data_IF_882733026827
#
_entry.id   IF_882733026827
#
_cell.length_a   1.000
_cell.length_b   1.000
_cell.length_c   1.000
_cell.angle_alpha   90.00
_cell.angle_beta   90.00
_cell.angle_gamma   90.00
#
_symmetry.space_group_name_H-M   'P 1'
#
loop_
_entity.id
_entity.type
_entity.pdbx_description
1 polymer ?
#
# COMPACT_ATOMS: atom_id res chain seq x y z
N UNK A 1 8.53 10.39 -24.36
CA UNK A 1 8.82 9.92 -23.00
C UNK A 1 8.14 9.23 -21.93
N UNK A 2 7.76 7.75 -22.11
CA UNK A 2 6.98 7.08 -21.48
C UNK A 2 7.83 6.47 -20.18
N UNK A 3 7.18 7.84 -18.95
CA UNK A 3 8.04 8.02 -17.79
C UNK A 3 8.19 6.23 -16.61
N UNK A 4 9.23 5.35 -17.53
CA UNK A 4 9.47 4.09 -16.60
C UNK A 4 9.27 4.09 -15.32
N UNK A 5 7.76 3.92 -14.57
CA UNK A 5 7.70 3.36 -13.43
C UNK A 5 8.03 2.26 -12.94
N UNK A 6 8.87 3.03 -11.77
CA UNK A 6 8.95 1.86 -10.84
C UNK A 6 8.77 2.31 -9.16
N UNK A 7 8.06 1.20 -8.54
CA UNK A 7 7.31 0.94 -7.43
C UNK A 7 8.74 1.38 -6.77
N UNK A 8 8.37 1.86 -5.32
CA UNK A 8 9.59 1.86 -4.73
C UNK A 8 8.66 2.37 -3.17
N UNK A 9 9.54 1.91 -1.80
CA UNK A 9 8.77 1.92 -0.39
C UNK A 9 8.78 3.67 -0.32
N UNK A 10 7.65 3.35 0.44
CA UNK A 10 6.73 4.95 1.10
C UNK A 10 6.38 5.74 -0.55
N UNK A 11 6.56 5.42 -1.57
CA UNK A 11 5.64 5.60 -2.83
C UNK A 11 4.41 5.33 -2.66
N UNK A 12 3.32 6.04 -2.94
CA UNK A 12 1.66 5.59 -3.16
C UNK A 12 1.20 5.83 -5.32
N UNK A 13 0.41 5.04 -5.22
CA UNK A 13 -0.41 4.39 -6.13
C UNK A 13 -1.54 4.42 -5.94
N UNK A 14 -2.56 5.02 -6.58
CA UNK A 14 -3.99 4.82 -7.69
C UNK A 14 -3.94 3.65 -8.05
N UNK A 15 -5.02 2.78 -7.70
CA UNK A 15 -5.33 1.47 -8.55
C UNK A 15 -6.50 1.31 -8.73
N UNK A 16 -6.93 1.53 -10.02
CA UNK A 16 -8.43 1.64 -10.05
C UNK A 16 -9.16 0.01 -9.22
N UNK A 17 -9.75 -0.18 -8.68
CA UNK A 17 -10.81 -1.01 -8.19
C UNK A 17 -12.39 -0.45 -8.45
N UNK A 18 -12.86 -1.02 -9.19
CA UNK A 18 -14.22 -1.01 -9.81
C UNK A 18 -14.70 0.99 -10.00
N UNK A 19 -15.44 1.02 -9.79
CA UNK A 19 -15.88 2.60 -10.32
C UNK A 19 -14.79 3.33 -9.49
N UNK A 20 -14.22 3.18 -8.57
CA UNK A 20 -13.01 4.30 -7.88
C UNK A 20 -11.76 3.82 -7.65
N UNK A 21 -10.70 5.04 -7.42
CA UNK A 21 -9.17 4.87 -7.55
C UNK A 21 -8.80 5.20 -6.09
N UNK A 22 -8.28 3.80 -6.01
CA UNK A 22 -7.89 4.08 -4.23
C UNK A 22 -6.21 4.21 -4.35
N UNK A 23 -5.98 4.83 -2.97
CA UNK A 23 -4.72 5.12 -2.65
C UNK A 23 -4.32 3.60 -1.94
N UNK A 24 -2.74 3.18 -2.63
CA UNK A 24 -2.27 2.14 -2.12
C UNK A 24 -0.74 2.30 -1.66
N UNK A 25 -0.30 2.43 -0.69
CA UNK A 25 1.06 2.51 0.37
C UNK A 25 2.29 1.28 -0.11
N UNK A 26 3.22 1.71 -0.75
CA UNK A 26 4.30 0.53 -1.08
C UNK A 26 5.34 0.36 -0.06
N UNK A 27 5.10 -0.92 0.77
CA UNK A 27 5.69 -0.77 1.75
C UNK A 27 7.19 -1.15 2.08
N UNK A 28 8.00 -1.91 0.75
CA UNK A 28 9.28 -2.06 0.64
C UNK A 28 9.32 -2.04 -0.96
N UNK A 29 10.97 -1.92 -1.10
CA UNK A 29 11.39 -1.89 -2.77
C UNK A 29 11.36 -2.70 -2.73
N UNK A 30 11.26 -2.91 -4.42
CA UNK A 30 11.11 -4.19 -5.02
C UNK A 30 12.15 -5.32 -4.43
N UNK A 31 11.97 -6.45 -4.42
CA UNK A 31 12.72 -7.95 -3.71
C UNK A 31 12.39 -8.79 -4.20
N UNK A 32 13.72 -9.81 -4.82
CA UNK A 32 13.40 -11.35 -5.59
C UNK A 32 12.29 -11.41 -4.34
N UNK A 33 11.30 -12.56 -4.52
CA UNK A 33 10.61 -13.08 -3.41
C UNK A 33 10.13 -14.75 -4.39
N UNK A 34 10.96 -15.38 -3.33
CA UNK A 34 11.23 -17.07 -4.26
C UNK A 34 9.66 -17.50 -4.42
N UNK A 35 9.20 -17.72 -3.46
CA UNK A 35 7.69 -18.00 -4.03
C UNK A 35 7.19 -17.87 -4.82
N UNK A 36 7.30 -16.58 -5.70
CA UNK A 36 6.38 -15.85 -7.07
C UNK A 36 7.55 -16.17 -8.03
N UNK A 37 8.44 -16.96 -7.88
CA UNK A 37 9.97 -16.09 -8.86
C UNK A 37 10.17 -14.95 -9.12
N UNK A 38 10.11 -14.10 -8.82
CA UNK A 38 9.72 -12.57 -9.28
C UNK A 38 9.99 -11.49 -8.33
N UNK A 39 10.31 -10.69 -8.83
CA UNK A 39 10.21 -9.25 -7.70
C UNK A 39 9.20 -8.83 -7.44
N UNK A 40 8.59 -8.75 -6.42
CA UNK A 40 7.33 -8.04 -5.83
C UNK A 40 7.36 -7.08 -4.64
N UNK A 41 7.09 -6.51 -4.00
CA UNK A 41 6.51 -5.61 -3.15
C UNK A 41 5.22 -5.70 -2.65
N UNK A 42 5.22 -5.25 -1.67
CA UNK A 42 4.09 -5.48 -0.62
C UNK A 42 3.28 -3.84 -0.72
N UNK A 43 2.05 -4.09 -0.93
CA UNK A 43 0.72 -2.51 -0.48
C UNK A 43 0.04 -3.16 0.20
N UNK A 44 -0.25 -1.61 0.82
CA UNK A 44 -1.33 -1.55 1.73
C UNK A 44 -2.52 -0.96 1.03
N UNK A 45 -3.91 -0.93 1.09
CA UNK A 45 -5.21 -0.01 0.94
C UNK A 45 -5.31 1.04 1.65
N UNK A 46 -5.84 2.05 1.45
CA UNK A 46 -6.34 2.84 2.54
C UNK A 46 -7.95 3.57 2.37
N UNK A 47 -8.58 3.37 3.10
CA UNK A 47 -9.95 3.67 3.02
C UNK A 47 -10.78 5.02 3.83
N UNK A 48 -11.30 5.49 3.62
CA UNK A 48 -12.01 6.84 4.80
C UNK A 48 -12.95 5.73 5.77
N UNK A 49 -12.55 6.49 7.13
CA UNK A 49 -13.90 6.10 8.04
C UNK A 49 -14.66 6.14 8.08
N UNK A 50 -16.15 5.30 8.27
CA UNK A 50 -17.20 6.18 7.84
C UNK A 50 -18.41 6.09 9.08
N UNK A 51 -18.84 6.43 9.78
CA UNK A 51 -19.71 6.85 10.64
C UNK A 51 -20.57 5.44 10.96
N UNK A 52 -20.74 4.69 12.07
CA UNK A 52 -20.89 3.96 12.35
C UNK A 52 -20.54 2.34 11.28
N UNK A 53 -19.73 2.47 10.62
CA UNK A 53 -18.77 0.99 10.08
C UNK A 53 -17.74 0.88 10.56
N UNK A 54 -17.57 -0.78 10.85
CA UNK A 54 -16.72 -0.83 11.55
C UNK A 54 -15.04 -0.98 11.10
N UNK A 55 -14.50 -0.72 11.22
CA UNK A 55 -13.10 -0.64 10.53
C UNK A 55 -11.53 -1.09 11.08
N UNK A 56 -10.67 -1.07 11.18
CA UNK A 56 -9.33 -2.01 11.66
C UNK A 56 -8.72 -0.47 11.87
N UNK A 57 -8.55 0.15 13.41
CA UNK A 57 -8.00 0.77 14.08
C UNK A 57 -6.51 0.67 14.15
N UNK A 58 -5.86 -0.04 13.52
CA UNK A 58 -4.54 -0.73 13.71
C UNK A 58 -3.36 0.96 13.47
N UNK A 59 -4.35 1.27 12.17
CA UNK A 59 -3.57 2.24 11.68
C UNK A 59 -4.61 3.14 11.20
N UNK A 60 -4.79 4.28 11.61
CA UNK A 60 -5.75 5.45 11.38
C UNK A 60 -4.61 6.52 10.45
N UNK A 61 -5.02 6.88 9.77
CA UNK A 61 -4.54 8.45 9.18
C UNK A 61 -5.47 9.60 9.37
N UNK A 62 -4.62 10.66 9.29
CA UNK A 62 -5.86 11.67 9.64
C UNK A 62 -4.92 12.67 8.49
N UNK A 63 -5.95 13.96 8.41
CA UNK A 63 -5.52 15.12 7.86
C UNK A 63 -4.28 15.47 7.95
N UNK A 64 -3.19 16.02 6.52
CA UNK A 64 -1.71 16.13 6.43
C UNK A 64 -1.32 15.28 6.94
N UNK A 65 -1.55 13.74 6.88
CA UNK A 65 -0.56 12.73 6.92
C UNK A 65 0.24 12.22 5.59
N UNK A 66 -0.60 12.58 4.73
CA UNK A 66 -0.56 12.87 3.64
C UNK A 66 -1.02 13.31 2.57
N UNK A 67 -0.99 14.29 1.68
CA UNK A 67 -1.45 14.96 0.89
C UNK A 67 -2.77 14.58 -0.05
N UNK A 68 -2.90 13.66 -0.37
CA UNK A 68 -4.24 13.05 -0.59
C UNK A 68 -5.04 12.35 1.00
N UNK A 69 -4.58 12.22 1.62
CA UNK A 69 -5.71 12.05 2.86
C UNK A 69 -6.04 13.40 3.69
N UNK A 70 -7.58 13.57 3.01
CA UNK A 70 -8.20 14.86 3.96
C UNK A 70 -9.26 14.95 4.58
N UNK A 71 -9.40 13.49 5.04
CA UNK A 71 -10.50 12.99 6.48
C UNK A 71 -10.19 11.45 6.77
N UNK A 72 -10.05 11.41 7.99
CA UNK A 72 -9.77 10.22 8.69
C UNK A 72 -9.89 8.89 8.13
N UNK A 73 -9.24 8.07 7.96
CA UNK A 73 -9.00 6.88 6.86
C UNK A 73 -8.21 6.04 8.02
N UNK A 74 -8.27 5.07 7.16
CA UNK A 74 -7.50 3.56 7.97
C UNK A 74 -6.79 2.53 7.21
N UNK A 75 -6.21 2.38 7.23
CA UNK A 75 -5.06 0.91 6.17
C UNK A 75 -6.05 -0.06 6.30
N UNK A 76 -6.29 -0.75 5.29
CA UNK A 76 -6.78 -2.17 4.99
C UNK A 76 -6.35 -2.99 4.59
N UNK A 77 -5.87 -3.56 6.07
CA UNK A 77 -4.39 -4.58 6.07
C UNK A 77 -5.32 -5.95 5.42
N UNK A 78 -6.54 -6.84 5.68
CA UNK A 78 -6.98 -7.36 5.09
C UNK A 78 -6.81 -8.02 3.87
N UNK A 79 -6.75 -6.33 2.81
CA UNK A 79 -6.31 -6.64 1.60
C UNK A 79 -5.21 -6.12 1.65
N UNK A 80 -4.15 -6.26 2.52
CA UNK A 80 -2.83 -6.15 1.95
C UNK A 80 -2.43 -7.25 0.90
N UNK A 81 -1.67 -6.82 -0.01
CA UNK A 81 -0.77 -7.37 -0.98
C UNK A 81 0.34 -7.95 -1.76
N UNK A 82 0.68 -9.02 -2.26
CA UNK A 82 1.69 -8.62 -2.52
C UNK A 82 2.08 -8.48 -3.76
N UNK A 83 2.14 -7.68 -4.91
CA UNK A 83 2.59 -7.29 -6.09
C UNK A 83 3.55 -7.90 -6.88
N UNK A 84 3.50 -8.68 -8.51
CA UNK A 84 4.77 -8.57 -8.77
C UNK A 84 5.22 -7.03 -9.79
N UNK A 85 5.96 -6.76 -9.93
CA UNK A 85 6.99 -5.45 -9.98
C UNK A 85 6.52 -5.31 -11.46
N UNK A 86 6.57 -6.50 -12.92
CA UNK A 86 6.33 -6.65 -13.74
C UNK A 86 4.85 -6.25 -14.53
N UNK A 87 3.84 -6.78 -13.20
CA UNK A 87 2.48 -6.59 -13.37
C UNK A 87 2.20 -4.99 -12.99
N UNK A 88 2.96 -4.38 -12.10
CA UNK A 88 2.79 -3.10 -11.73
C UNK A 88 3.34 -1.89 -12.47
N UNK A 89 4.34 -2.36 -13.61
CA UNK A 89 4.77 -1.69 -14.76
C UNK A 89 3.88 -1.58 -15.48
N UNK A 90 3.02 -2.72 -16.06
CA UNK A 90 2.43 -3.27 -17.10
C UNK A 90 0.92 -2.06 -16.83
N UNK A 91 0.30 -2.61 -15.87
CA UNK A 91 -0.64 -1.73 -15.18
C UNK A 91 -0.42 -0.09 -15.58
N UNK A 92 0.67 0.22 -15.31
CA UNK A 92 1.40 2.12 -14.75
C UNK A 92 0.87 2.29 -16.63
N UNK A 93 1.77 1.75 -17.38
CA UNK A 93 1.97 1.27 -18.55
C UNK A 93 0.10 1.83 -19.75
N UNK A 94 -0.14 0.90 -19.12
CA UNK A 94 -1.73 1.02 -19.36
C UNK A 94 -2.94 2.25 -18.73
N UNK A 95 -2.54 2.65 -17.81
CA UNK A 95 -3.32 3.73 -17.24
C UNK A 95 -4.09 3.14 -16.24
N UNK A 96 -4.29 1.28 -15.69
CA UNK A 96 -4.53 1.12 -14.64
C UNK A 96 -4.51 1.66 -13.55
N UNK A 97 -3.05 2.06 -13.05
CA UNK A 97 -2.31 2.39 -12.11
C UNK A 97 -1.31 3.78 -12.38
N UNK A 98 -1.91 4.47 -11.93
CA UNK A 98 -1.12 6.01 -11.66
C UNK A 98 -0.20 5.76 -10.08
N UNK A 99 0.81 6.37 -10.09
CA UNK A 99 1.81 7.25 -9.37
C UNK A 99 1.35 8.34 -8.61
N UNK A 100 1.15 8.26 -7.79
CA UNK A 100 1.06 9.50 -6.37
C UNK A 100 2.27 10.10 -6.43
N UNK A 101 2.76 11.89 -6.58
CA UNK A 101 3.57 12.60 -6.49
C UNK A 101 3.92 12.82 -5.15
N UNK A 102 3.62 12.51 -4.22
CA UNK A 102 3.86 12.78 -2.87
C UNK A 102 4.04 11.12 -2.08
N UNK A 103 5.37 11.30 -1.50
CA UNK A 103 5.79 9.85 -0.47
C UNK A 103 5.34 10.58 0.68
N UNK A 104 4.78 8.58 1.25
CA UNK A 104 4.35 9.25 2.66
C UNK A 104 6.29 9.81 3.76
N UNK A 105 5.54 10.28 4.92
CA UNK A 105 6.87 10.97 5.52
C UNK A 105 6.96 9.61 6.62
N UNK A 106 8.07 9.27 7.22
CA UNK A 106 8.78 8.34 7.53
C UNK A 106 8.09 8.12 8.99
N UNK A 107 7.34 9.36 9.94
CA UNK A 107 6.55 8.85 11.07
C UNK A 107 5.23 7.88 10.34
N UNK A 108 4.50 8.80 9.37
CA UNK A 108 3.30 7.96 9.19
C UNK A 108 3.59 6.60 8.63
N UNK A 109 4.75 6.71 7.71
CA UNK A 109 4.69 5.41 7.31
C UNK A 109 5.38 4.51 8.02
N UNK A 110 5.98 4.29 8.90
CA UNK A 110 6.55 3.76 10.27
C UNK A 110 5.05 2.82 11.35
N UNK A 111 4.29 3.94 11.44
CA UNK A 111 2.83 3.86 11.46
C UNK A 111 1.83 3.16 11.06
N UNK A 112 2.52 2.91 9.74
CA UNK A 112 1.90 1.52 8.54
C UNK A 112 2.09 0.06 8.42
N UNK A 113 3.58 0.54 8.75
CA UNK A 113 4.84 -0.91 9.04
C UNK A 113 4.36 -1.72 10.01
N UNK A 114 3.45 -0.75 11.38
CA UNK A 114 3.38 -0.99 12.80
C UNK A 114 2.59 -1.78 12.65
N UNK A 115 1.30 -1.54 12.16
CA UNK A 115 -0.28 -1.94 11.82
C UNK A 115 -0.32 -3.42 11.62
N UNK A 116 1.19 -3.92 10.66
CA UNK A 116 1.07 -5.37 10.53
C UNK A 116 1.40 -5.99 11.65
N UNK A 117 2.17 -5.91 13.04
CA UNK A 117 1.88 -6.54 13.93
C UNK A 117 0.56 -6.34 15.17
N UNK A 118 -0.55 -5.08 14.65
CA UNK A 118 -1.57 -4.94 15.62
C UNK A 118 -2.03 -6.11 14.66
N UNK A 119 -3.13 -6.03 13.57
CA UNK A 119 -4.16 -6.00 13.27
C UNK A 119 -3.73 -7.29 12.99
N UNK A 120 -5.15 -7.86 13.92
CA UNK A 120 -5.74 -9.11 13.70
C UNK A 120 -6.24 -9.67 12.34
N UNK A 121 -6.20 -8.80 11.14
CA UNK A 121 -6.61 -9.48 10.33
C UNK A 121 -5.68 -9.56 9.11
N UNK A 122 -4.34 -9.63 8.61
CA UNK A 122 -3.30 -9.69 8.37
C UNK A 122 -2.84 -11.15 8.04
N UNK A 123 -3.22 -11.35 6.65
CA UNK A 123 -3.01 -12.60 6.20
C UNK A 123 -1.68 -13.56 6.94
N UNK A 124 -1.55 -14.93 7.04
CA UNK A 124 -0.54 -14.97 7.23
C UNK A 124 0.80 -14.91 6.37
N UNK A 125 0.46 -15.40 5.49
CA UNK A 125 1.50 -14.85 3.68
C UNK A 125 1.39 -13.32 3.70
N UNK A 126 1.31 -12.40 4.15
CA UNK A 126 2.13 -10.85 4.37
C UNK A 126 2.50 -10.49 4.87
N UNK A 127 1.79 -11.20 6.35
CA UNK A 127 3.01 -10.89 7.39
C UNK A 127 4.23 -11.37 7.54
N UNK A 128 4.13 -12.72 6.74
CA UNK A 128 5.29 -13.18 6.97
C UNK A 128 6.49 -12.76 5.45
N UNK A 129 5.67 -11.76 4.42
CA UNK A 129 6.54 -11.14 3.93
C UNK A 129 6.57 -10.34 4.51
N UNK A 130 6.06 -9.14 5.26
CA UNK A 130 6.38 -8.15 6.08
C UNK A 130 7.41 -8.24 6.64
N UNK A 131 7.30 -9.20 7.78
CA UNK A 131 8.52 -9.12 8.44
C UNK A 131 9.45 -9.37 7.99
N UNK A 132 9.54 -10.45 6.50
CA UNK A 132 11.27 -10.43 5.87
C UNK A 132 11.81 -9.53 5.02
N UNK A 133 10.90 -8.63 4.61
CA UNK A 133 11.01 -7.70 4.02
C UNK A 133 10.63 -5.82 4.00
N UNK A 134 9.88 -5.71 4.80
CA UNK A 134 9.58 -4.46 5.38
C UNK A 134 9.89 -3.81 7.46
N UNK A 135 10.40 -4.66 7.74
CA UNK A 135 10.80 -4.51 8.78
C UNK A 135 11.82 -4.25 9.02
#
# INVERSE_FOLDING_TARGET
MTDDYQPYRKGAVFAKTGPCKHLHIVCNDPVYYPINDCFCILVVNVSSVKFGVPHDDSCILNAGDHGFIHHESYVVYHQAAIWRVDGVVEKHANGELEKHHEDFNELVFQRVLNGFDISERVSITNHRFWRKYCS
#
